data_IF_473657092601
#
_entry.id   IF_473657092601
#
_cell.length_a   1.000
_cell.length_b   1.000
_cell.length_c   1.000
_cell.angle_alpha   90.00
_cell.angle_beta   90.00
_cell.angle_gamma   90.00
#
_symmetry.space_group_name_H-M   'P 1'
#
loop_
_entity.id
_entity.type
_entity.pdbx_description
1 polymer ?
#
# COMPACT_ATOMS: atom_id res chain seq x y z
N UNK A 1 75.74 32.90 -48.85
CA UNK A 1 75.90 33.86 -47.36
C UNK A 1 74.85 33.06 -47.02
N UNK A 2 73.84 32.54 -46.05
CA UNK A 2 72.23 31.49 -45.77
C UNK A 2 71.51 32.59 -45.11
N UNK A 3 70.37 32.47 -46.04
CA UNK A 3 69.20 32.87 -45.13
C UNK A 3 68.50 31.97 -44.01
N UNK A 4 68.75 32.22 -42.77
CA UNK A 4 68.14 31.97 -42.27
C UNK A 4 66.44 31.45 -41.58
N UNK A 5 65.69 30.32 -41.65
CA UNK A 5 64.40 30.13 -41.84
C UNK A 5 63.89 30.11 -40.28
N UNK A 6 62.78 30.78 -40.23
CA UNK A 6 62.04 31.64 -38.24
C UNK A 6 61.60 30.24 -38.53
N UNK A 7 61.64 29.12 -37.13
CA UNK A 7 60.69 27.74 -37.09
C UNK A 7 59.01 28.53 -36.31
N UNK A 8 58.11 28.10 -36.83
CA UNK A 8 56.82 28.31 -36.31
C UNK A 8 56.18 26.95 -35.30
N UNK A 9 56.63 27.42 -33.84
CA UNK A 9 55.97 26.42 -32.84
C UNK A 9 54.56 26.29 -32.87
N UNK A 10 53.72 25.27 -33.50
CA UNK A 10 52.11 24.77 -33.71
C UNK A 10 52.03 24.92 -32.21
N UNK A 11 51.14 25.21 -31.54
CA UNK A 11 50.57 25.36 -30.00
C UNK A 11 49.87 23.79 -30.07
N UNK A 12 50.30 22.90 -29.59
CA UNK A 12 48.97 21.52 -29.37
C UNK A 12 48.16 21.51 -28.38
N UNK A 13 46.93 22.59 -27.85
CA UNK A 13 45.93 22.31 -27.54
C UNK A 13 44.89 21.50 -28.26
N UNK A 14 45.11 20.41 -28.04
CA UNK A 14 43.70 19.95 -28.82
C UNK A 14 42.47 20.46 -28.24
N UNK A 15 41.34 19.58 -29.14
CA UNK A 15 40.22 20.73 -29.43
C UNK A 15 39.43 19.89 -27.80
N UNK A 16 39.02 20.93 -26.96
CA UNK A 16 38.28 20.70 -25.47
C UNK A 16 37.00 20.22 -25.67
N UNK A 17 35.97 19.90 -27.25
CA UNK A 17 34.81 19.71 -27.41
C UNK A 17 34.96 17.95 -27.79
N UNK A 18 36.28 17.38 -28.12
CA UNK A 18 36.97 16.13 -28.09
C UNK A 18 37.28 15.51 -26.91
N UNK A 19 38.04 16.58 -25.76
CA UNK A 19 38.19 15.85 -24.52
C UNK A 19 37.31 15.95 -23.88
N UNK A 20 36.00 16.61 -24.13
CA UNK A 20 34.75 16.19 -23.25
C UNK A 20 33.85 15.16 -24.07
N UNK A 21 33.88 15.27 -24.96
CA UNK A 21 33.01 13.37 -25.88
C UNK A 21 34.04 12.53 -25.38
N UNK A 22 35.49 12.07 -25.27
CA UNK A 22 35.80 11.27 -25.09
C UNK A 22 36.03 10.42 -23.27
N UNK A 23 35.17 12.17 -22.20
CA UNK A 23 35.18 12.13 -20.99
C UNK A 23 34.24 11.01 -20.61
N UNK A 24 32.40 11.83 -21.70
CA UNK A 24 31.33 11.50 -21.62
C UNK A 24 31.41 9.70 -21.74
N UNK A 25 31.79 9.75 -22.99
CA UNK A 25 32.02 8.20 -23.55
C UNK A 25 32.64 7.01 -22.52
N UNK A 26 33.57 7.65 -21.49
CA UNK A 26 34.44 6.79 -20.53
C UNK A 26 33.68 6.81 -19.47
N UNK A 27 32.74 7.42 -19.01
CA UNK A 27 31.60 8.06 -17.65
C UNK A 27 30.84 6.57 -17.15
N UNK A 28 30.35 5.55 -18.55
CA UNK A 28 29.71 4.50 -17.89
C UNK A 28 30.03 3.78 -18.45
N UNK A 29 31.14 3.29 -18.22
CA UNK A 29 31.51 1.99 -18.77
C UNK A 29 30.95 1.06 -17.09
N UNK A 30 29.67 0.78 -17.65
CA UNK A 30 28.73 -0.31 -16.76
C UNK A 30 29.62 -1.47 -16.30
N UNK A 31 30.02 -1.67 -14.76
CA UNK A 31 31.22 -2.82 -14.03
C UNK A 31 30.56 -4.15 -14.96
N UNK A 32 31.70 -4.77 -15.12
CA UNK A 32 31.64 -6.44 -15.91
C UNK A 32 30.62 -7.01 -14.86
N UNK A 33 30.49 -7.31 -13.44
CA UNK A 33 30.21 -7.47 -12.99
C UNK A 33 28.04 -7.45 -13.13
N UNK A 34 27.92 -5.85 -13.07
CA UNK A 34 26.32 -5.63 -13.15
C UNK A 34 26.12 -6.16 -14.65
N UNK A 35 26.80 -5.82 -16.15
CA UNK A 35 26.08 -6.42 -17.01
C UNK A 35 26.49 -7.82 -17.01
N UNK A 36 26.92 -8.75 -16.08
CA UNK A 36 26.35 -10.40 -15.96
C UNK A 36 25.03 -10.47 -15.85
N UNK A 37 24.86 -10.01 -14.15
CA UNK A 37 23.75 -10.04 -13.51
C UNK A 37 23.11 -9.48 -14.93
N UNK A 38 22.93 -8.19 -15.65
CA UNK A 38 21.15 -7.91 -16.30
C UNK A 38 21.32 -8.97 -17.41
N UNK A 39 22.44 -9.31 -17.82
CA UNK A 39 22.36 -10.62 -19.09
C UNK A 39 21.88 -12.31 -18.46
N UNK A 40 22.09 -12.54 -17.32
CA UNK A 40 21.65 -13.41 -16.73
C UNK A 40 20.31 -13.25 -15.95
N UNK A 41 19.50 -11.76 -15.73
CA UNK A 41 18.13 -11.52 -15.47
C UNK A 41 17.42 -11.58 -16.76
N UNK A 42 18.04 -10.84 -17.69
CA UNK A 42 17.44 -10.79 -19.05
C UNK A 42 17.23 -12.56 -19.87
N UNK A 43 18.24 -13.77 -19.11
CA UNK A 43 17.67 -14.73 -20.13
C UNK A 43 16.90 -15.52 -18.85
N UNK A 44 16.43 -15.30 -17.54
CA UNK A 44 16.03 -15.93 -16.50
C UNK A 44 14.42 -15.31 -16.23
N UNK A 45 14.48 -14.24 -16.46
CA UNK A 45 13.15 -13.51 -16.51
C UNK A 45 11.85 -14.10 -17.64
N UNK A 46 11.85 -14.39 -19.14
CA UNK A 46 11.36 -15.46 -19.78
C UNK A 46 10.64 -16.40 -18.90
N UNK A 47 11.68 -17.53 -18.28
CA UNK A 47 11.64 -18.49 -17.84
C UNK A 47 10.63 -17.84 -16.05
N UNK A 48 10.89 -17.14 -15.97
CA UNK A 48 10.63 -17.02 -14.39
C UNK A 48 9.22 -16.48 -14.17
N UNK A 49 8.83 -15.60 -15.67
CA UNK A 49 7.70 -15.10 -15.97
C UNK A 49 6.63 -16.31 -16.69
N UNK A 50 6.86 -17.06 -17.45
CA UNK A 50 5.97 -18.73 -17.44
C UNK A 50 5.88 -19.32 -16.19
N UNK A 51 6.92 -19.34 -15.34
CA UNK A 51 6.89 -19.86 -13.98
C UNK A 51 5.60 -19.37 -13.09
N UNK A 52 5.38 -17.91 -13.19
CA UNK A 52 4.42 -17.24 -12.02
C UNK A 52 2.93 -17.20 -12.87
N UNK A 53 3.63 -17.33 -14.32
CA UNK A 53 1.78 -17.44 -15.10
C UNK A 53 1.87 -18.80 -14.95
N UNK A 54 2.50 -20.33 -15.24
CA UNK A 54 2.07 -22.02 -14.22
C UNK A 54 1.55 -21.45 -13.07
N UNK A 55 1.85 -20.96 -12.06
CA UNK A 55 1.63 -20.74 -10.62
C UNK A 55 -0.31 -19.97 -10.57
N UNK A 56 -0.52 -19.42 -12.11
CA UNK A 56 -2.01 -18.61 -12.19
C UNK A 56 -2.13 -17.14 -12.34
N UNK A 57 -0.36 -16.44 -11.54
CA UNK A 57 -0.43 -15.02 -11.85
C UNK A 57 -0.86 -14.75 -13.36
N UNK A 58 -1.77 -13.48 -13.01
CA UNK A 58 -2.25 -12.36 -14.47
C UNK A 58 -0.94 -11.50 -14.68
N UNK A 59 -1.19 -11.35 -16.22
CA UNK A 59 -0.16 -10.18 -16.96
C UNK A 59 0.53 -9.06 -15.79
N UNK A 60 -0.52 -8.38 -15.25
CA UNK A 60 0.20 -7.54 -13.96
C UNK A 60 0.41 -7.72 -12.79
N UNK A 61 0.76 -8.88 -12.53
CA UNK A 61 0.99 -9.56 -10.99
C UNK A 61 2.31 -9.83 -12.07
N UNK A 62 2.58 -10.67 -13.03
CA UNK A 62 3.74 -10.98 -13.58
C UNK A 62 5.03 -9.39 -13.76
N UNK A 63 4.44 -8.33 -14.46
CA UNK A 63 4.98 -7.20 -14.84
C UNK A 63 5.27 -6.89 -13.34
N UNK A 64 4.36 -6.72 -12.00
CA UNK A 64 4.86 -6.58 -10.99
C UNK A 64 5.67 -7.29 -10.56
N UNK A 65 6.21 -8.52 -10.77
CA UNK A 65 6.93 -9.29 -9.91
C UNK A 65 8.17 -9.35 -10.48
N UNK A 66 8.62 -9.16 -11.77
CA UNK A 66 9.50 -8.74 -12.37
C UNK A 66 10.30 -7.21 -12.09
N UNK A 67 9.17 -6.10 -12.18
CA UNK A 67 9.46 -4.55 -11.19
C UNK A 67 10.41 -4.49 -10.17
N UNK A 68 10.16 -5.52 -8.96
CA UNK A 68 9.91 -5.98 -7.57
C UNK A 68 11.34 -6.32 -8.18
N UNK A 69 11.41 -7.29 -8.68
CA UNK A 69 13.16 -8.09 -9.13
C UNK A 69 14.35 -6.91 -9.32
N UNK A 70 13.84 -6.23 -10.20
CA UNK A 70 14.65 -5.58 -10.73
C UNK A 70 15.17 -4.51 -9.48
N UNK A 71 14.30 -3.90 -8.65
CA UNK A 71 14.64 -3.03 -7.63
C UNK A 71 14.99 -3.64 -6.73
N UNK A 72 14.76 -5.16 -6.37
CA UNK A 72 15.93 -6.45 -5.36
C UNK A 72 17.04 -6.03 -6.04
N UNK A 73 17.52 -6.72 -6.92
CA UNK A 73 19.15 -6.59 -7.44
C UNK A 73 19.84 -5.76 -7.59
N UNK A 74 18.74 -4.43 -7.78
CA UNK A 74 19.73 -3.04 -7.69
C UNK A 74 19.98 -2.67 -6.02
N UNK A 75 19.34 -2.93 -5.02
CA UNK A 75 19.75 -3.03 -3.76
C UNK A 75 20.96 -3.88 -3.29
N UNK A 76 20.33 -5.13 -3.63
CA UNK A 76 21.47 -6.75 -3.26
C UNK A 76 22.99 -6.02 -3.76
N UNK A 77 22.95 -5.49 -5.38
CA UNK A 77 24.27 -5.80 -5.50
C UNK A 77 25.38 -4.63 -5.26
N UNK A 78 24.26 -3.92 -4.39
CA UNK A 78 25.27 -2.86 -3.26
C UNK A 78 25.74 -3.46 -2.20
N UNK A 79 25.08 -4.69 -1.33
CA UNK A 79 25.72 -5.59 -0.75
C UNK A 79 26.97 -6.41 -1.54
N UNK A 80 26.69 -7.25 -2.20
CA UNK A 80 27.21 -8.19 -3.01
C UNK A 80 27.40 -7.70 -4.40
N UNK A 81 29.05 -7.32 -4.52
CA UNK A 81 29.41 -6.87 -5.55
C UNK A 81 29.90 -7.70 -6.67
N UNK A 82 29.55 -9.49 -6.18
CA UNK A 82 29.74 -10.52 -7.22
C UNK A 82 28.45 -11.42 -7.19
N UNK A 83 27.25 -10.60 -7.66
CA UNK A 83 25.77 -11.25 -8.39
C UNK A 83 25.75 -12.38 -8.90
N UNK A 84 25.39 -13.72 -8.21
CA UNK A 84 25.19 -14.34 -9.17
C UNK A 84 23.41 -14.49 -9.01
N UNK A 85 23.16 -13.92 -10.30
CA UNK A 85 21.34 -14.48 -10.26
C UNK A 85 20.67 -15.91 -10.02
N UNK A 86 21.52 -16.95 -9.66
CA UNK A 86 20.97 -17.98 -9.65
C UNK A 86 21.40 -18.71 -8.14
N UNK A 87 22.18 -18.20 -7.51
CA UNK A 87 22.68 -18.20 -5.95
C UNK A 87 22.72 -16.56 -5.69
N UNK A 88 21.61 -16.69 -3.90
CA UNK A 88 21.88 -15.43 -3.12
C UNK A 88 22.15 -16.23 -1.64
N UNK A 89 23.03 -15.12 -1.03
CA UNK A 89 23.72 -15.34 0.06
C UNK A 89 22.14 -14.52 1.45
N UNK A 90 22.30 -15.92 2.03
CA UNK A 90 20.90 -14.94 2.88
C UNK A 90 21.04 -13.84 3.95
N UNK A 91 22.52 -13.77 4.24
CA UNK A 91 22.61 -12.76 4.83
C UNK A 91 22.41 -11.15 4.31
N UNK A 92 22.76 -11.43 3.28
CA UNK A 92 22.81 -10.19 2.32
C UNK A 92 20.93 -9.80 1.73
N UNK A 93 20.69 -10.62 1.57
CA UNK A 93 18.84 -11.09 1.32
C UNK A 93 18.34 -10.31 2.82
N UNK A 94 18.88 -10.66 3.55
CA UNK A 94 18.30 -9.94 5.03
C UNK A 94 18.67 -8.71 5.46
N UNK A 95 19.55 -8.01 4.74
CA UNK A 95 20.03 -7.14 5.05
C UNK A 95 19.35 -6.37 3.87
N UNK A 96 18.86 -6.65 2.83
CA UNK A 96 18.42 -5.79 1.67
C UNK A 96 16.61 -5.50 2.15
N UNK A 97 16.39 -6.75 2.64
CA UNK A 97 14.71 -6.85 3.24
C UNK A 97 14.78 -5.63 4.43
N UNK A 98 15.77 -5.64 5.62
CA UNK A 98 15.56 -5.10 6.86
C UNK A 98 15.80 -3.87 6.00
N UNK A 99 17.12 -3.41 4.70
CA UNK A 99 17.26 -2.05 4.15
C UNK A 99 15.40 -1.54 3.62
N UNK A 100 15.00 -2.27 2.90
CA UNK A 100 13.56 -2.10 2.18
C UNK A 100 12.66 -1.45 3.38
N UNK A 101 12.20 -2.74 4.72
CA UNK A 101 11.65 -2.18 5.33
C UNK A 101 11.73 -0.94 6.60
N UNK A 102 13.18 -0.57 6.51
CA UNK A 102 13.22 0.79 7.18
C UNK A 102 13.22 2.00 6.05
N UNK A 103 12.93 1.95 4.71
CA UNK A 103 12.27 2.64 4.16
C UNK A 103 11.14 3.11 3.30
N UNK A 104 10.48 1.36 3.81
CA UNK A 104 8.97 1.31 2.71
C UNK A 104 8.77 0.08 3.33
N UNK A 105 7.93 0.09 4.75
CA UNK A 105 7.61 -1.37 5.40
C UNK A 105 6.19 -2.11 4.28
N UNK A 106 5.67 -1.13 3.65
CA UNK A 106 4.60 -1.84 2.81
C UNK A 106 5.24 -2.49 1.68
N UNK A 107 6.24 -1.87 0.91
CA UNK A 107 6.67 -2.44 -0.14
C UNK A 107 8.02 -3.67 0.22
N UNK A 108 8.00 -4.00 1.30
CA UNK A 108 8.82 -4.83 2.16
C UNK A 108 7.87 -6.35 1.74
N UNK A 109 6.86 -6.39 2.21
CA UNK A 109 5.92 -7.43 1.79
C UNK A 109 6.43 -7.95 0.27
N UNK A 110 5.77 -6.52 -0.56
CA UNK A 110 5.85 -7.11 -1.84
C UNK A 110 7.36 -7.71 -2.66
N UNK A 111 8.63 -7.04 -1.73
CA UNK A 111 9.85 -7.75 -2.19
C UNK A 111 9.84 -8.62 -1.75
N UNK A 112 9.75 -9.04 -0.13
CA UNK A 112 9.97 -10.62 0.65
C UNK A 112 9.44 -11.11 -0.74
N UNK A 113 8.03 -11.40 -0.83
CA UNK A 113 7.03 -12.49 -1.30
C UNK A 113 8.04 -12.33 -2.88
N UNK A 114 7.92 -11.33 -3.86
CA UNK A 114 8.92 -11.54 -4.91
C UNK A 114 10.11 -12.19 -5.18
N UNK A 115 10.92 -11.97 -4.31
CA UNK A 115 12.05 -12.84 -4.25
C UNK A 115 12.01 -14.29 -3.48
N UNK A 116 11.09 -14.30 -2.87
CA UNK A 116 10.58 -15.80 -2.65
C UNK A 116 10.02 -16.95 -3.26
N UNK A 117 9.01 -15.64 -4.26
CA UNK A 117 8.59 -16.63 -5.48
C UNK A 117 10.17 -16.73 -6.50
N UNK A 118 10.74 -16.00 -6.84
CA UNK A 118 11.93 -16.12 -7.26
C UNK A 118 12.81 -17.20 -7.13
N UNK A 119 13.02 -17.42 -5.76
CA UNK A 119 13.80 -18.18 -5.25
C UNK A 119 13.21 -19.57 -5.20
N UNK A 120 11.72 -19.55 -5.36
CA UNK A 120 11.00 -21.02 -5.44
C UNK A 120 10.86 -21.46 -7.00
N UNK A 121 11.37 -20.55 -7.93
CA UNK A 121 11.48 -21.07 -9.44
C UNK A 121 13.13 -21.22 -9.76
N UNK A 122 13.90 -21.06 -9.24
CA UNK A 122 15.29 -21.21 -9.16
C UNK A 122 15.66 -22.61 -8.73
N UNK A 123 14.37 -23.41 -7.77
CA UNK A 123 14.59 -24.12 -6.98
C UNK A 123 13.95 -25.49 -7.85
N UNK A 124 12.31 -24.96 -7.93
CA UNK A 124 12.08 -25.95 -8.84
C UNK A 124 12.29 -26.09 -9.82
N UNK A 125 12.84 -25.08 -10.70
CA UNK A 125 13.72 -25.18 -11.64
C UNK A 125 14.93 -26.31 -11.95
N UNK A 126 15.27 -26.75 -10.71
CA UNK A 126 16.73 -26.85 -10.97
C UNK A 126 18.05 -25.76 -11.09
N UNK A 127 17.82 -24.73 -11.70
CA UNK A 127 18.21 -23.60 -11.67
C UNK A 127 19.06 -23.01 -10.70
N UNK A 128 18.72 -23.20 -9.53
CA UNK A 128 19.74 -22.74 -8.30
C UNK A 128 21.28 -23.41 -8.50
N UNK A 129 21.87 -22.69 -8.07
CA UNK A 129 23.23 -22.46 -8.01
C UNK A 129 24.22 -22.61 -6.69
N UNK A 130 23.29 -22.14 -5.63
CA UNK A 130 23.60 -21.65 -4.02
C UNK A 130 23.60 -23.37 -3.37
N UNK A 131 24.61 -23.30 -2.23
CA UNK A 131 24.16 -24.51 -1.31
C UNK A 131 22.96 -24.60 -1.37
N UNK A 132 22.83 -26.34 -0.64
CA UNK A 132 20.85 -26.48 -0.18
C UNK A 132 21.08 -26.26 1.18
N UNK A 133 22.25 -25.64 1.70
CA UNK A 133 22.07 -25.27 3.17
C UNK A 133 21.64 -23.51 2.86
N UNK A 134 22.19 -22.79 1.83
CA UNK A 134 21.65 -21.20 1.30
C UNK A 134 20.07 -21.51 1.26
N UNK A 135 20.01 -22.13 0.52
CA UNK A 135 18.25 -22.28 0.19
C UNK A 135 17.18 -22.52 1.13
N UNK A 136 18.10 -23.77 2.24
CA UNK A 136 16.88 -23.65 3.28
C UNK A 136 16.72 -22.50 4.44
N UNK A 137 17.66 -21.76 4.16
CA UNK A 137 18.26 -20.70 5.23
C UNK A 137 17.59 -19.51 4.69
N UNK A 138 17.27 -19.42 3.20
CA UNK A 138 16.27 -18.57 2.56
C UNK A 138 14.80 -18.58 2.89
N UNK A 139 14.54 -20.32 2.55
CA UNK A 139 13.13 -20.94 3.09
C UNK A 139 12.40 -20.34 3.96
N UNK A 140 13.86 -20.24 5.36
CA UNK A 140 13.33 -20.39 6.51
C UNK A 140 13.80 -18.94 7.13
N UNK A 141 13.82 -17.82 6.04
CA UNK A 141 13.89 -16.71 6.04
C UNK A 141 12.70 -15.95 5.47
N UNK A 142 11.88 -16.91 4.57
CA UNK A 142 11.09 -16.19 3.56
C UNK A 142 9.51 -17.32 4.64
N UNK A 143 9.79 -18.31 5.11
CA UNK A 143 8.69 -19.12 5.99
C UNK A 143 8.15 -17.69 7.21
N UNK A 144 7.21 -17.97 7.05
CA UNK A 144 6.65 -17.39 8.43
C UNK A 144 7.14 -17.63 9.53
N UNK A 145 7.63 -17.40 10.61
CA UNK A 145 8.42 -17.66 11.56
C UNK A 145 7.09 -19.10 12.45
N UNK A 146 7.85 -19.96 13.00
CA UNK A 146 7.26 -21.21 13.66
C UNK A 146 7.41 -20.62 15.44
N UNK A 147 6.20 -19.87 15.38
CA UNK A 147 6.60 -19.25 16.48
C UNK A 147 6.47 -20.10 18.38
N UNK A 148 7.10 -20.09 18.96
CA UNK A 148 7.14 -20.81 20.19
C UNK A 148 6.23 -19.98 21.43
N UNK A 149 4.94 -20.76 21.20
CA UNK A 149 4.28 -20.31 22.23
C UNK A 149 2.41 -19.97 21.81
N UNK A 150 2.71 -19.98 20.20
CA UNK A 150 0.96 -19.88 19.89
C UNK A 150 0.77 -21.24 20.06
N UNK A 151 -0.06 -21.89 21.15
CA UNK A 151 -0.84 -23.26 21.23
C UNK A 151 -1.73 -22.92 19.90
N UNK A 152 -2.17 -24.50 19.52
CA UNK A 152 -2.94 -24.60 18.22
C UNK A 152 -4.52 -24.65 18.74
N UNK A 153 -4.53 -23.63 19.80
CA UNK A 153 -6.20 -22.97 20.24
C UNK A 153 -6.37 -21.59 19.69
N UNK A 154 -5.73 -21.17 18.97
CA UNK A 154 -5.64 -20.10 17.98
C UNK A 154 -6.40 -20.49 16.92
N UNK A 155 -5.69 -21.72 16.42
CA UNK A 155 -6.78 -22.32 14.93
C UNK A 155 -7.85 -22.45 15.64
N UNK A 156 -8.61 -22.70 16.71
CA UNK A 156 -9.63 -22.94 17.08
C UNK A 156 -11.01 -21.97 16.96
N UNK A 157 -10.17 -20.46 16.37
CA UNK A 157 -10.90 -19.22 15.95
C UNK A 157 -11.33 -19.36 14.67
N UNK A 158 -10.49 -20.01 13.89
CA UNK A 158 -10.96 -20.45 12.59
C UNK A 158 -11.82 -21.15 12.96
N UNK A 159 -13.22 -21.17 12.22
CA UNK A 159 -14.26 -22.13 11.86
C UNK A 159 -14.02 -23.32 11.73
N UNK A 160 -14.66 -24.42 11.85
CA UNK A 160 -14.12 -25.56 11.45
C UNK A 160 -14.41 -25.79 9.54
N UNK A 161 -13.42 -26.15 9.46
CA UNK A 161 -13.66 -26.61 8.00
C UNK A 161 -14.57 -27.83 8.12
N UNK A 162 -15.69 -27.55 7.72
CA UNK A 162 -16.66 -28.49 7.65
C UNK A 162 -16.03 -29.48 7.29
N UNK A 163 -16.35 -31.03 7.18
CA UNK A 163 -15.28 -32.54 6.50
C UNK A 163 -16.33 -32.51 5.18
N UNK A 164 -15.41 -32.31 4.32
CA UNK A 164 -15.89 -32.31 3.15
C UNK A 164 -15.04 -33.72 2.61
N UNK A 165 -15.78 -34.63 2.25
CA UNK A 165 -15.61 -35.88 2.22
C UNK A 165 -14.33 -36.33 0.85
N UNK A 166 -13.62 -36.88 1.75
CA UNK A 166 -12.09 -37.05 1.29
C UNK A 166 -11.92 -37.60 -0.20
N UNK A 167 -13.09 -37.63 -1.12
CA UNK A 167 -13.36 -38.41 -2.15
C UNK A 167 -13.18 -38.19 -3.41
N UNK A 168 -13.55 -36.16 -3.45
CA UNK A 168 -13.98 -35.51 -4.91
C UNK A 168 -12.47 -34.50 -5.01
N UNK A 169 -11.18 -34.64 -4.25
CA UNK A 169 -10.03 -33.74 -4.16
C UNK A 169 -9.35 -33.67 -5.56
N UNK A 170 -9.72 -35.20 -6.37
CA UNK A 170 -8.09 -35.52 -7.47
C UNK A 170 -8.70 -35.00 -8.96
N UNK A 171 -9.93 -33.94 -8.80
CA UNK A 171 -9.95 -33.80 -10.73
C UNK A 171 -10.21 -32.28 -10.68
N UNK A 172 -10.30 -31.10 -9.76
CA UNK A 172 -9.85 -29.62 -9.72
C UNK A 172 -8.44 -28.81 -9.47
N UNK A 173 -6.88 -29.69 -9.75
CA UNK A 173 -5.73 -29.81 -10.01
C UNK A 173 -5.80 -28.74 -11.14
N UNK A 174 -6.33 -27.86 -11.41
CA UNK A 174 -6.10 -26.08 -12.34
C UNK A 174 -6.35 -24.90 -11.64
N UNK A 175 -5.05 -24.35 -11.89
CA UNK A 175 -5.08 -22.82 -11.39
C UNK A 175 -5.50 -22.04 -10.32
N UNK A 176 -5.54 -22.75 -9.64
CA UNK A 176 -6.26 -21.29 -8.74
C UNK A 176 -4.93 -20.63 -8.35
N UNK A 177 -4.88 -19.41 -8.33
CA UNK A 177 -3.68 -18.31 -7.85
C UNK A 177 -3.35 -18.63 -6.47
N UNK A 178 -2.70 -19.22 -5.38
CA UNK A 178 -3.17 -19.87 -4.51
C UNK A 178 -2.89 -18.75 -2.95
N UNK A 179 -2.99 -17.32 -3.88
CA UNK A 179 -3.21 -16.30 -2.51
C UNK A 179 -4.57 -15.79 -2.77
N UNK A 180 -5.29 -16.22 -3.95
CA UNK A 180 -6.68 -15.34 -4.28
C UNK A 180 -8.09 -15.92 -3.31
N UNK A 181 -8.80 -15.22 -3.16
CA UNK A 181 -9.24 -15.52 -2.01
C UNK A 181 -11.01 -15.35 -2.99
N UNK A 182 -11.53 -16.16 -3.03
CA UNK A 182 -12.96 -15.95 -3.35
C UNK A 182 -13.78 -15.53 -2.61
N UNK A 183 -14.37 -14.35 -2.66
CA UNK A 183 -15.34 -13.60 -1.38
C UNK A 183 -16.64 -14.28 -1.14
N UNK A 184 -16.81 -15.16 -2.46
CA UNK A 184 -18.09 -15.94 -2.00
C UNK A 184 -18.34 -17.09 -0.91
N UNK A 185 -16.89 -17.19 -0.73
CA UNK A 185 -16.63 -18.25 0.61
C UNK A 185 -16.44 -17.75 2.08
N UNK A 186 -16.79 -16.26 2.12
CA UNK A 186 -16.67 -15.77 3.01
C UNK A 186 -18.02 -14.99 3.94
N UNK A 187 -18.53 -15.73 5.09
CA UNK A 187 -19.36 -15.01 5.56
C UNK A 187 -19.29 -13.65 6.26
N UNK A 188 -19.49 -12.66 5.42
CA UNK A 188 -19.08 -11.04 6.39
C UNK A 188 -20.10 -10.76 7.36
N UNK A 189 -19.95 -10.44 8.23
CA UNK A 189 -20.78 -9.75 9.21
C UNK A 189 -21.66 -8.68 8.60
N UNK A 190 -23.28 -9.31 9.08
CA UNK A 190 -24.26 -8.23 8.73
C UNK A 190 -24.37 -6.63 9.65
N UNK A 191 -24.03 -5.58 8.66
CA UNK A 191 -23.39 -4.61 8.98
C UNK A 191 -25.17 -3.53 9.57
N UNK A 192 -24.97 -3.09 11.12
CA UNK A 192 -26.38 -2.90 11.47
C UNK A 192 -26.08 -0.90 10.78
N UNK A 193 -27.49 -0.99 10.29
CA UNK A 193 -27.82 0.49 10.64
C UNK A 193 -29.06 0.95 10.99
N UNK A 194 -28.71 1.78 12.06
CA UNK A 194 -30.10 2.42 13.02
C UNK A 194 -31.06 3.36 12.07
N UNK A 195 -31.75 3.94 12.64
CA UNK A 195 -32.46 5.00 11.95
C UNK A 195 -31.44 6.46 11.99
N UNK A 196 -31.23 6.95 10.91
CA UNK A 196 -30.63 8.03 10.89
C UNK A 196 -31.55 9.45 10.64
N UNK A 197 -31.30 10.25 10.78
CA UNK A 197 -31.56 11.77 10.52
C UNK A 197 -30.68 12.34 9.71
N UNK A 198 -31.39 13.84 8.80
CA UNK A 198 -30.11 14.37 7.89
C UNK A 198 -29.24 15.30 9.03
N UNK A 199 -29.79 15.63 9.89
CA UNK A 199 -29.04 16.29 10.86
C UNK A 199 -28.06 15.36 11.74
N UNK A 200 -27.93 14.51 11.98
CA UNK A 200 -27.36 13.55 12.34
C UNK A 200 -26.27 12.76 11.51
N UNK A 201 -26.23 12.55 10.50
CA UNK A 201 -25.61 12.51 8.95
C UNK A 201 -24.57 14.24 8.97
N UNK A 202 -25.06 15.11 8.89
CA UNK A 202 -24.16 16.22 8.45
C UNK A 202 -23.54 16.58 9.89
N UNK A 203 -23.99 16.42 11.07
CA UNK A 203 -23.31 16.85 12.21
C UNK A 203 -21.93 15.62 12.33
N UNK A 204 -22.35 14.07 11.70
CA UNK A 204 -21.34 13.17 11.78
C UNK A 204 -20.01 13.75 10.73
N UNK A 205 -20.44 14.15 9.49
CA UNK A 205 -19.68 14.68 8.71
C UNK A 205 -18.95 16.07 8.95
N UNK A 206 -19.52 16.91 9.44
CA UNK A 206 -18.85 18.05 9.25
C UNK A 206 -18.00 17.94 11.03
N UNK A 207 -17.84 17.00 11.39
CA UNK A 207 -17.32 16.25 12.68
C UNK A 207 -16.21 15.69 12.44
N UNK A 208 -15.96 14.61 11.56
CA UNK A 208 -15.23 14.13 11.07
C UNK A 208 -13.88 14.49 10.37
N UNK A 209 -12.71 13.95 10.94
CA UNK A 209 -11.36 14.60 10.77
C UNK A 209 -11.18 14.14 8.84
N UNK A 210 -11.29 13.47 9.14
CA UNK A 210 -11.31 13.51 7.35
C UNK A 210 -11.97 14.71 6.64
N UNK A 211 -13.03 15.41 6.61
CA UNK A 211 -13.63 16.23 5.58
C UNK A 211 -12.29 17.72 6.25
N UNK A 212 -12.49 17.88 7.51
CA UNK A 212 -11.65 19.50 8.05
C UNK A 212 -10.27 19.24 7.44
N UNK A 213 -9.69 18.12 7.56
CA UNK A 213 -8.56 17.88 6.71
C UNK A 213 -8.39 18.02 4.79
N UNK A 214 -9.60 17.88 4.49
CA UNK A 214 -10.09 17.80 2.94
C UNK A 214 -10.09 19.07 2.90
N UNK A 215 -10.75 20.23 4.14
CA UNK A 215 -11.12 21.82 3.38
C UNK A 215 -9.63 22.02 4.42
N UNK A 216 -8.82 22.01 5.05
CA UNK A 216 -8.28 22.48 4.92
C UNK A 216 -6.92 22.43 4.14
N UNK A 217 -6.67 21.43 3.77
CA UNK A 217 -5.86 20.83 2.38
C UNK A 217 -6.31 22.05 0.79
N UNK A 218 -7.89 21.66 1.23
CA UNK A 218 -8.58 22.89 -0.30
C UNK A 218 -7.82 24.23 0.00
N UNK A 219 -8.36 25.06 0.99
CA UNK A 219 -7.60 25.79 1.47
C UNK A 219 -6.27 26.31 1.11
N UNK A 220 -5.40 25.44 1.49
CA UNK A 220 -4.34 25.22 1.49
C UNK A 220 -3.86 25.07 -0.18
N UNK A 221 -4.14 24.40 -0.86
CA UNK A 221 -4.21 24.80 -2.35
C UNK A 221 -4.80 25.61 -3.08
N UNK A 222 -5.45 26.50 -2.28
CA UNK A 222 -6.84 27.86 -3.38
C UNK A 222 -5.50 28.68 -3.80
N UNK A 223 -4.22 29.38 -3.17
CA UNK A 223 -3.46 29.64 -3.86
C UNK A 223 -2.60 29.57 -4.89
N UNK A 224 -2.70 28.24 -5.47
CA UNK A 224 -2.24 27.60 -6.46
C UNK A 224 -0.72 26.55 -6.21
N UNK A 225 -0.35 25.42 -6.16
CA UNK A 225 0.81 24.83 -5.67
C UNK A 225 1.38 24.60 -6.84
N UNK A 226 2.94 24.43 -6.63
CA UNK A 226 3.95 23.92 -7.49
C UNK A 226 3.85 22.66 -7.51
N UNK A 227 3.74 21.60 -8.67
CA UNK A 227 3.48 20.23 -8.46
C UNK A 227 4.92 19.80 -9.50
N UNK A 228 5.26 18.79 -9.31
CA UNK A 228 6.46 18.03 -10.47
C UNK A 228 5.34 17.63 -11.68
N UNK A 229 6.18 17.17 -12.65
CA UNK A 229 5.89 16.59 -14.22
C UNK A 229 4.86 15.57 -13.80
N UNK A 230 4.86 14.73 -13.01
CA UNK A 230 4.32 13.42 -12.26
C UNK A 230 2.93 14.38 -11.57
N UNK A 231 2.46 15.49 -11.55
CA UNK A 231 1.39 15.96 -10.44
C UNK A 231 1.55 15.71 -9.31
N UNK A 232 2.89 15.58 -8.82
CA UNK A 232 2.79 15.23 -7.28
C UNK A 232 3.57 16.23 -6.30
N UNK A 233 3.12 16.78 -5.27
CA UNK A 233 3.67 17.61 -4.73
C UNK A 233 5.41 17.69 -4.25
N UNK A 234 5.75 18.96 -4.67
CA UNK A 234 7.13 19.10 -4.58
C UNK A 234 7.87 18.71 -3.03
N UNK A 235 8.63 18.30 -3.11
CA UNK A 235 9.47 17.99 -1.28
C UNK A 235 9.63 19.43 -0.75
N UNK A 236 9.50 20.71 -1.43
CA UNK A 236 9.68 21.76 -0.64
C UNK A 236 8.09 22.35 0.11
N UNK A 237 7.47 21.81 -0.74
CA UNK A 237 5.59 21.99 0.22
C UNK A 237 5.28 21.05 1.06
N UNK A 238 5.86 19.80 0.92
CA UNK A 238 5.65 18.89 1.97
C UNK A 238 4.81 18.73 3.19
N UNK A 239 6.25 19.55 3.73
CA UNK A 239 6.22 20.03 5.02
C UNK A 239 4.81 20.98 5.40
N UNK A 240 4.37 21.64 4.58
CA UNK A 240 3.58 22.96 4.98
C UNK A 240 2.08 21.93 4.69
N UNK A 241 2.07 21.36 3.71
CA UNK A 241 0.80 20.34 3.14
C UNK A 241 0.41 18.93 4.77
N UNK A 242 1.82 18.98 5.15
CA UNK A 242 1.57 18.23 6.16
C UNK A 242 0.83 18.61 7.30
N UNK A 243 1.75 20.27 7.37
CA UNK A 243 0.85 20.73 8.77
C UNK A 243 -0.29 21.12 8.69
N UNK A 244 -1.06 21.55 7.15
CA UNK A 244 -2.60 21.53 6.96
C UNK A 244 -3.35 20.41 7.92
N UNK A 245 -3.09 19.10 7.56
CA UNK A 245 -3.57 18.30 8.31
C UNK A 245 -3.81 18.11 10.32
N UNK A 246 -4.13 18.75 10.66
CA UNK A 246 -4.58 18.74 11.79
C UNK A 246 -5.26 18.27 12.50
N UNK A 247 -5.98 18.14 11.94
CA UNK A 247 -7.55 16.86 13.17
C UNK A 247 -6.89 15.62 12.70
N UNK A 248 -6.94 14.80 14.18
CA UNK A 248 -6.91 13.13 13.94
C UNK A 248 -7.33 12.89 15.37
N UNK A 249 -8.53 11.70 14.98
CA UNK A 249 -9.34 11.01 15.61
C UNK A 249 -9.28 9.81 16.32
N UNK A 250 -7.11 9.09 15.98
CA UNK A 250 -6.96 8.12 16.27
C UNK A 250 -6.98 7.91 17.81
N UNK A 251 -6.76 9.28 18.45
CA UNK A 251 -7.25 9.34 20.27
C UNK A 251 -6.31 8.12 21.23
N UNK A 252 -6.46 6.98 21.71
CA UNK A 252 -5.65 6.09 22.32
C UNK A 252 -4.75 5.26 21.14
N UNK A 253 -4.98 4.80 20.02
CA UNK A 253 -4.32 3.89 18.72
C UNK A 253 -3.20 4.74 18.83
N UNK A 254 -3.19 6.15 18.79
CA UNK A 254 -2.24 7.50 18.31
C UNK A 254 -1.23 7.32 19.51
N UNK A 255 -1.71 7.04 20.59
CA UNK A 255 -1.05 7.42 21.83
C UNK A 255 0.04 6.41 22.36
N UNK A 256 -0.79 5.24 22.09
CA UNK A 256 -0.03 3.43 21.94
C UNK A 256 1.07 3.91 20.90
N UNK A 257 0.61 3.35 19.43
CA UNK A 257 2.06 4.20 18.68
C UNK A 257 3.02 4.94 18.65
N UNK A 258 2.42 6.60 19.41
CA UNK A 258 3.71 7.31 19.23
C UNK A 258 4.87 6.87 20.78
N UNK A 259 4.25 5.74 21.65
CA UNK A 259 5.40 5.62 22.69
C UNK A 259 5.81 4.15 22.10
N UNK A 260 5.86 3.41 20.97
CA UNK A 260 6.57 2.49 20.20
C UNK A 260 7.14 3.04 19.17
N UNK A 261 6.42 3.74 18.91
CA UNK A 261 7.43 4.08 17.10
C UNK A 261 8.77 5.05 16.84
N UNK A 262 9.67 5.03 16.35
CA UNK A 262 11.38 5.74 16.11
C UNK A 262 10.48 6.89 15.76
N UNK A 263 10.94 7.93 15.30
CA UNK A 263 10.88 9.27 14.83
C UNK A 263 10.74 8.96 13.35
N UNK A 264 11.67 8.27 12.96
CA UNK A 264 11.40 8.08 11.37
C UNK A 264 10.17 7.52 10.68
N UNK A 265 9.73 6.79 11.65
CA UNK A 265 8.04 5.79 11.73
C UNK A 265 7.24 6.83 11.59
N UNK A 266 7.06 7.95 12.95
CA UNK A 266 5.99 9.22 12.98
C UNK A 266 6.12 10.34 11.57
N UNK A 267 7.52 10.33 11.04
CA UNK A 267 7.71 11.13 9.76
C UNK A 267 7.41 10.56 8.77
N UNK A 268 7.33 9.13 8.41
CA UNK A 268 6.91 8.40 7.33
C UNK A 268 5.32 8.24 7.55
N UNK A 269 4.63 8.42 8.56
CA UNK A 269 3.08 7.91 9.00
C UNK A 269 2.39 9.66 8.09
N UNK A 270 3.45 10.49 8.57
CA UNK A 270 2.94 12.11 8.36
C UNK A 270 3.05 12.36 7.03
N UNK A 271 3.85 11.61 5.93
CA UNK A 271 4.07 11.34 4.43
C UNK A 271 3.40 10.71 3.75
N UNK A 272 3.06 9.76 4.27
CA UNK A 272 2.17 8.58 3.62
C UNK A 272 0.61 9.49 3.58
N UNK A 273 -0.03 9.59 4.78
CA UNK A 273 -1.34 10.47 5.16
C UNK A 273 -1.12 11.69 4.19
N UNK A 274 -0.24 12.27 3.73
CA UNK A 274 -0.09 13.27 2.93
C UNK A 274 -0.59 12.95 1.42
N UNK A 275 0.24 11.87 0.76
CA UNK A 275 0.35 11.03 0.20
C UNK A 275 -1.56 10.80 -0.15
N UNK A 276 -2.04 9.74 0.75
CA UNK A 276 -3.97 9.40 0.60
C UNK A 276 -4.42 10.82 0.09
N UNK A 277 -4.10 11.77 1.11
CA UNK A 277 -5.12 13.15 0.62
C UNK A 277 -5.12 13.69 -0.47
N UNK A 278 -3.67 13.78 -1.07
CA UNK A 278 -3.04 14.41 -2.23
C UNK A 278 -3.86 13.23 -3.54
N UNK A 279 -3.84 12.05 -2.98
CA UNK A 279 -4.42 11.16 -4.18
C UNK A 279 -6.13 11.54 -4.34
N UNK A 280 -6.79 11.47 -2.85
CA UNK A 280 -8.08 11.48 -2.70
C UNK A 280 -8.26 13.08 -3.41
N UNK A 281 -8.19 13.66 -3.18
CA UNK A 281 -8.56 15.46 -3.77
C UNK A 281 -8.33 15.48 -5.04
N UNK A 282 -7.04 14.68 -6.30
CA UNK A 282 -6.33 14.29 -7.80
C UNK A 282 -7.55 13.43 -7.99
N UNK A 283 -7.86 12.53 -7.69
CA UNK A 283 -8.97 11.32 -8.52
C UNK A 283 -10.30 11.66 -7.95
N UNK A 284 -10.68 12.68 -7.58
CA UNK A 284 -12.06 13.06 -7.09
C UNK A 284 -12.23 14.48 -7.55
N UNK A 285 -11.09 14.71 -8.59
CA UNK A 285 -11.44 16.29 -9.02
C UNK A 285 -11.34 17.62 -8.30
N UNK A 286 -11.49 17.38 -7.00
CA UNK A 286 -11.19 18.41 -6.52
C UNK A 286 -10.05 19.71 -6.38
N UNK A 287 -9.05 18.75 -6.99
CA UNK A 287 -8.09 19.67 -7.10
C UNK A 287 -7.41 18.85 -8.28
N UNK A 288 -7.14 20.14 -9.75
CA UNK A 288 -6.63 19.46 -10.87
C UNK A 288 -5.36 20.22 -11.25
N UNK A 289 -4.62 19.42 -12.05
CA UNK A 289 -3.18 19.82 -12.36
C UNK A 289 -3.61 21.08 -13.60
N UNK A 290 -2.93 21.90 -13.38
CA UNK A 290 -3.02 22.76 -15.08
C UNK A 290 -1.49 23.59 -14.77
N UNK A 291 -0.74 23.60 -16.22
CA UNK A 291 0.05 24.01 -16.27
C UNK A 291 1.42 23.93 -15.32
N UNK A 292 1.36 22.96 -14.51
CA UNK A 292 2.58 22.50 -13.46
C UNK A 292 2.41 23.09 -11.91
N UNK A 293 0.47 23.74 -11.93
CA UNK A 293 0.32 23.98 -10.69
C UNK A 293 -0.73 23.05 -10.21
N UNK A 294 -0.99 22.71 -8.89
CA UNK A 294 -2.62 22.26 -8.39
C UNK A 294 -3.10 23.52 -8.13
N UNK A 295 -4.43 23.41 -8.44
CA UNK A 295 -5.16 24.17 -8.33
C UNK A 295 -6.90 23.88 -7.87
N UNK A 296 -7.66 24.35 -6.93
CA UNK A 296 -8.76 24.05 -6.64
C UNK A 296 -9.73 23.75 -8.08
N UNK A 297 -10.20 23.01 -8.03
CA UNK A 297 -11.10 22.85 -9.18
C UNK A 297 -12.53 24.07 -9.53
N UNK A 298 -12.52 24.26 -10.20
CA UNK A 298 -13.82 25.60 -10.68
C UNK A 298 -15.50 25.11 -10.68
N UNK A 299 -15.87 25.80 -9.87
CA UNK A 299 -17.30 25.78 -8.76
C UNK A 299 -17.14 24.98 -8.19
N UNK A 300 -16.04 24.42 -7.01
CA UNK A 300 -15.95 23.53 -6.13
C UNK A 300 -16.70 24.60 -5.11
N UNK A 301 -16.35 25.81 -5.22
CA UNK A 301 -15.90 26.56 -3.75
C UNK A 301 -17.90 26.88 -4.04
N UNK A 302 -18.54 26.95 -5.10
CA UNK A 302 -20.11 27.08 -5.37
C UNK A 302 -20.94 26.03 -4.74
N UNK A 303 -20.33 24.72 -5.39
CA UNK A 303 -21.17 23.20 -4.40
C UNK A 303 -20.53 23.34 -2.97
N UNK A 304 -19.28 23.51 -2.46
CA UNK A 304 -19.80 23.98 -1.15
C UNK A 304 -20.04 24.37 -0.23
N UNK A 305 -20.75 25.49 -0.66
CA UNK A 305 -21.48 26.61 -0.49
C UNK A 305 -22.96 26.24 -0.30
N UNK A 306 -23.41 24.83 -0.83
CA UNK A 306 -24.70 24.68 -0.52
C UNK A 306 -24.50 23.15 0.41
N UNK A 307 -25.40 22.89 1.01
CA UNK A 307 -24.87 21.93 1.98
C UNK A 307 -25.43 20.69 1.72
N UNK A 308 -26.25 20.45 1.03
CA UNK A 308 -26.46 19.13 -0.01
C UNK A 308 -25.33 18.61 -0.91
N UNK A 309 -24.79 19.61 -1.57
CA UNK A 309 -23.97 19.30 -2.20
C UNK A 309 -22.34 19.65 -1.47
N UNK A 310 -22.18 19.83 -0.64
CA UNK A 310 -20.90 19.72 0.18
C UNK A 310 -21.27 18.23 1.22
N UNK A 311 -22.34 17.78 1.41
CA UNK A 311 -22.04 16.28 1.76
C UNK A 311 -22.08 15.32 0.85
N UNK A 312 -23.04 15.61 -0.68
CA UNK A 312 -22.59 14.62 -1.45
C UNK A 312 -20.63 14.62 -1.88
N UNK A 313 -20.20 15.73 -1.52
CA UNK A 313 -18.49 15.57 -2.15
C UNK A 313 -17.98 14.86 -0.50
N UNK A 314 -18.58 15.47 0.34
CA UNK A 314 -18.16 14.08 1.54
C UNK A 314 -18.18 12.98 1.51
N UNK A 315 -19.31 12.68 0.74
CA UNK A 315 -19.84 11.39 0.49
C UNK A 315 -18.66 10.22 -0.72
N UNK A 316 -18.38 11.02 -1.78
CA UNK A 316 -17.84 10.97 -2.61
C UNK A 316 -15.78 10.66 -2.14
N UNK A 317 -15.72 11.20 -0.79
CA UNK A 317 -14.56 11.08 -0.36
C UNK A 317 -14.57 10.04 0.61
N UNK A 318 -15.67 10.05 1.27
CA UNK A 318 -15.98 8.66 2.32
C UNK A 318 -15.69 7.38 1.64
N UNK A 319 -16.28 7.28 0.33
CA UNK A 319 -16.14 6.23 -0.63
C UNK A 319 -15.08 6.01 -1.28
N UNK A 320 -14.43 6.68 -1.13
CA UNK A 320 -13.00 6.82 -2.03
C UNK A 320 -11.90 6.25 -1.00
N UNK A 321 -12.07 6.61 0.25
CA UNK A 321 -11.35 6.38 1.69
C UNK A 321 -11.51 5.46 2.06
N UNK A 322 -12.87 4.66 2.09
CA UNK A 322 -12.96 3.15 2.23
C UNK A 322 -12.69 2.34 1.38
N UNK A 323 -12.44 2.74 -0.15
CA UNK A 323 -11.77 1.32 -1.16
C UNK A 323 -10.39 1.72 -1.06
N UNK A 324 -9.93 3.00 -0.36
CA UNK A 324 -8.48 2.77 -0.33
C UNK A 324 -7.88 2.02 0.84
N UNK A 325 -8.98 2.39 1.58
CA UNK A 325 -8.68 1.34 2.95
C UNK A 325 -8.66 -0.23 2.90
N UNK A 326 -9.30 -0.79 1.93
CA UNK A 326 -9.47 -1.97 1.78
C UNK A 326 -9.57 -2.40 0.52
N UNK A 327 -9.78 -2.07 -0.34
CA UNK A 327 -9.58 -2.51 -1.90
C UNK A 327 -8.46 -2.12 -2.69
N UNK A 328 -7.61 -1.16 -2.09
CA UNK A 328 -6.20 -0.52 -3.11
C UNK A 328 -5.43 -1.49 -3.69
N UNK A 329 -5.07 -2.01 -4.81
CA UNK A 329 -4.41 -3.01 -4.98
C UNK A 329 -5.12 -3.86 -5.53
N UNK A 330 -6.51 -4.06 -5.07
CA UNK A 330 -7.63 -5.46 -5.78
C UNK A 330 -7.72 -5.18 -7.06
N UNK A 331 -8.08 -5.74 -8.15
CA UNK A 331 -9.01 -6.18 -9.63
C UNK A 331 -10.36 -6.65 -8.78
N UNK A 332 -11.01 -5.73 -9.89
CA UNK A 332 -12.65 -6.54 -9.13
C UNK A 332 -12.68 -7.91 -9.74
N UNK A 333 -13.08 -8.75 -8.18
CA UNK A 333 -13.15 -10.62 -8.58
C UNK A 333 -11.95 -10.93 -8.36
N UNK A 334 -11.26 -10.52 -7.75
CA UNK A 334 -9.69 -11.07 -7.56
C UNK A 334 -9.09 -10.32 -6.32
N UNK A 335 -9.14 -10.58 -5.26
CA UNK A 335 -8.49 -10.65 -3.81
C UNK A 335 -7.86 -11.35 -2.73
N UNK A 336 -6.81 -10.78 -2.65
CA UNK A 336 -6.08 -11.45 -1.51
C UNK A 336 -6.46 -11.51 -0.25
N UNK A 337 -6.17 -11.85 0.55
CA UNK A 337 -6.80 -12.50 2.05
C UNK A 337 -6.61 -10.78 2.77
N UNK A 338 -5.83 -10.02 2.47
CA UNK A 338 -5.36 -9.21 2.99
C UNK A 338 -6.54 -8.24 2.91
N UNK A 339 -7.19 -8.11 1.56
CA UNK A 339 -8.72 -7.30 1.22
C UNK A 339 -9.45 -8.03 2.09
N UNK A 340 -9.80 -9.00 2.08
CA UNK A 340 -11.36 -9.78 2.76
C UNK A 340 -11.31 -9.33 3.92
N UNK A 341 -9.68 -9.56 4.85
CA UNK A 341 -9.61 -9.26 6.25
C UNK A 341 -10.25 -8.02 6.31
N UNK A 342 -9.61 -6.80 5.57
CA UNK A 342 -9.94 -5.90 5.95
C UNK A 342 -11.11 -5.43 5.92
N UNK A 343 -11.81 -5.68 4.81
CA UNK A 343 -13.08 -5.95 4.56
C UNK A 343 -14.17 -6.57 5.87
N UNK A 344 -14.22 -7.40 6.07
CA UNK A 344 -14.51 -8.47 7.21
C UNK A 344 -14.59 -7.44 8.67
N UNK A 345 -13.23 -6.82 9.30
CA UNK A 345 -12.88 -6.47 10.06
C UNK A 345 -13.53 -5.19 9.68
N UNK A 346 -13.39 -4.17 9.03
CA UNK A 346 -14.52 -2.93 8.91
C UNK A 346 -16.16 -3.17 8.83
N UNK A 347 -16.73 -4.49 8.63
CA UNK A 347 -18.02 -5.11 8.66
C UNK A 347 -18.24 -5.38 10.12
N UNK A 348 -17.58 -6.30 10.64
CA UNK A 348 -17.42 -6.32 12.28
C UNK A 348 -17.39 -5.26 12.96
N UNK A 349 -16.30 -4.24 12.51
CA UNK A 349 -17.04 -2.65 13.34
C UNK A 349 -17.87 -1.83 13.08
N UNK A 350 -18.96 -2.51 12.02
CA UNK A 350 -20.38 -1.46 12.01
C UNK A 350 -20.98 -2.34 12.62
N UNK A 351 -21.31 -3.81 13.03
CA UNK A 351 -22.07 -4.51 13.88
C UNK A 351 -22.65 -4.26 15.35
N UNK A 352 -23.93 -4.74 15.67
CA UNK A 352 -24.50 -4.15 17.13
C UNK A 352 -23.38 -4.11 18.76
N UNK A 353 -22.33 -5.45 18.16
CA UNK A 353 -20.95 -6.20 18.45
C UNK A 353 -20.03 -6.20 18.28
N UNK A 354 -19.21 -4.81 18.41
CA UNK A 354 -18.12 -4.50 17.53
C UNK A 354 -17.26 -4.96 17.90
N UNK A 355 -15.40 -5.36 17.53
CA UNK A 355 -13.85 -5.90 18.61
C UNK A 355 -14.01 -4.74 19.31
N UNK A 356 -13.44 -5.15 20.12
CA UNK A 356 -12.87 -4.55 21.47
C UNK A 356 -11.50 -4.19 21.20
N UNK A 357 -11.53 -2.77 21.07
CA UNK A 357 -9.79 -1.99 20.79
C UNK A 357 -8.66 -2.68 21.82
N UNK A 358 -8.72 -3.00 22.92
CA UNK A 358 -7.68 -3.71 23.61
C UNK A 358 -6.32 -4.35 23.01
N UNK A 359 -6.77 -5.58 22.06
CA UNK A 359 -5.83 -6.44 21.33
C UNK A 359 -4.52 -5.32 20.46
N UNK A 360 -5.16 -4.25 19.70
CA UNK A 360 -5.18 -3.37 18.64
C UNK A 360 -4.11 -2.54 19.61
N UNK A 361 -4.65 -1.95 20.63
CA UNK A 361 -3.82 -1.19 21.62
C UNK A 361 -2.62 -1.72 22.03
N UNK A 362 -2.43 -3.26 22.34
CA UNK A 362 -1.84 -3.76 22.92
C UNK A 362 -0.49 -4.33 21.75
N UNK A 363 -1.08 -4.02 20.26
CA UNK A 363 -0.04 -4.64 19.47
C UNK A 363 0.69 -3.45 18.88
N UNK A 364 0.35 -2.64 19.41
CA UNK A 364 1.00 -0.36 18.65
C UNK A 364 1.77 -0.67 20.01
N UNK A 365 1.22 -0.93 21.59
CA UNK A 365 2.56 -0.91 22.65
C UNK A 365 3.62 -1.41 22.15
N UNK A 366 3.72 -2.49 21.64
CA UNK A 366 4.13 -3.83 21.77
C UNK A 366 4.17 -4.71 20.89
N UNK A 367 4.82 -4.53 19.72
CA UNK A 367 4.32 -5.15 18.10
C UNK A 367 5.76 -6.18 18.19
N UNK A 368 6.66 -6.05 19.30
CA UNK A 368 7.40 -7.42 19.17
C UNK A 368 6.69 -8.26 19.81
N UNK A 369 5.69 -8.39 20.79
CA UNK A 369 4.86 -9.21 21.41
C UNK A 369 3.60 -9.93 20.53
N UNK A 370 3.66 -9.49 19.88
CA UNK A 370 1.81 -9.48 18.46
C UNK A 370 2.05 -10.45 17.74
N UNK A 371 1.53 -11.38 17.06
CA UNK A 371 1.75 -11.81 15.24
C UNK A 371 1.37 -10.22 14.61
N UNK A 372 2.41 -10.45 14.18
CA UNK A 372 2.90 -9.09 12.63
C UNK A 372 1.49 -8.76 11.79
N UNK A 373 0.73 -9.83 11.69
CA UNK A 373 -0.87 -9.07 10.89
C UNK A 373 -1.60 -8.79 11.86
N UNK A 374 -1.50 -8.68 13.20
CA UNK A 374 -2.57 -8.12 14.02
C UNK A 374 -1.73 -6.55 14.17
N UNK A 375 -0.25 -6.24 14.43
CA UNK A 375 0.36 -5.44 14.18
C UNK A 375 -0.16 -4.52 13.19
N UNK A 376 -0.06 -5.19 11.73
CA UNK A 376 -0.27 -4.36 10.54
C UNK A 376 -1.88 -3.90 10.17
N UNK A 377 -2.85 -4.85 10.77
CA UNK A 377 -4.06 -4.61 10.88
C UNK A 377 -4.59 -3.42 12.07
N UNK A 378 -3.63 -3.24 12.90
CA UNK A 378 -3.78 -2.35 14.35
C UNK A 378 -3.61 -0.69 13.67
N UNK A 379 -2.26 -0.92 13.10
CA UNK A 379 -1.56 0.33 12.19
C UNK A 379 -2.81 1.02 10.85
N UNK A 380 -3.46 -0.12 10.09
CA UNK A 380 -4.41 0.33 9.31
C UNK A 380 -5.65 0.97 10.25
N UNK A 381 -6.44 0.28 11.55
CA UNK A 381 -6.97 0.95 12.20
C UNK A 381 -6.93 2.05 13.05
N UNK A 382 -5.22 2.14 13.57
CA UNK A 382 -5.28 3.49 13.66
C UNK A 382 -5.40 4.51 12.62
N UNK A 383 -4.81 4.16 11.09
CA UNK A 383 -5.12 5.37 10.18
C UNK A 383 -6.47 5.48 9.80
N UNK A 384 -7.26 4.64 10.27
CA UNK A 384 -9.07 4.82 9.78
C UNK A 384 -9.73 5.53 11.08
N UNK A 385 -9.21 5.30 12.16
CA UNK A 385 -9.46 6.10 13.12
C UNK A 385 -8.77 7.61 12.94
N UNK A 386 -7.57 8.12 12.40
CA UNK A 386 -7.33 9.12 12.55
C UNK A 386 -7.87 10.08 11.66
N UNK A 387 -8.89 9.79 10.21
CA UNK A 387 -9.60 10.61 9.57
C UNK A 387 -10.95 10.09 10.31
N UNK A 388 -11.31 9.11 11.21
CA UNK A 388 -12.64 9.24 11.64
C UNK A 388 -13.53 8.27 11.10
N UNK A 389 -13.16 7.18 10.24
CA UNK A 389 -13.78 6.47 9.98
C UNK A 389 -14.32 5.43 10.76
N UNK A 390 -13.57 5.05 12.07
CA UNK A 390 -14.11 4.56 13.04
C UNK A 390 -13.42 5.26 14.15
N UNK A 391 -14.36 4.93 15.00
CA UNK A 391 -14.03 5.61 16.56
C UNK A 391 -13.48 4.42 17.74
N UNK A 392 -12.35 5.11 18.20
CA UNK A 392 -11.42 3.47 19.25
C UNK A 392 -11.67 4.10 20.15
N UNK A 393 -12.82 3.88 21.05
CA UNK A 393 -12.71 3.95 23.00
C UNK A 393 -12.56 2.10 23.69
N UNK A 394 -13.62 1.99 23.95
CA UNK A 394 -13.56 0.35 24.56
C UNK A 394 -13.71 -0.87 23.32
N UNK A 395 -14.17 -0.32 22.05
CA UNK A 395 -14.32 -1.01 21.19
C UNK A 395 -14.18 -0.26 19.54
N UNK A 396 -13.70 -0.86 18.43
CA UNK A 396 -13.41 -0.31 17.62
C UNK A 396 -14.91 0.09 16.59
N UNK A 397 -15.70 1.20 16.08
CA UNK A 397 -16.85 1.09 15.71
C UNK A 397 -16.71 2.34 14.66
N UNK A 398 -17.43 1.72 13.59
CA UNK A 398 -17.73 2.54 12.25
C UNK A 398 -19.05 3.32 12.98
N UNK A 399 -19.04 4.85 12.90
CA UNK A 399 -19.89 5.84 13.20
C UNK A 399 -21.18 5.46 12.09
N UNK A 400 -22.24 5.20 13.40
CA UNK A 400 -23.44 4.88 12.26
C UNK A 400 -23.67 5.74 10.82
N UNK A 401 -23.54 6.91 11.07
CA UNK A 401 -23.76 8.02 9.62
C UNK A 401 -23.54 7.42 8.64
N UNK A 402 -22.17 6.66 8.75
CA UNK A 402 -20.94 6.40 7.77
C UNK A 402 -21.74 4.51 7.14
N UNK A 403 -22.51 4.32 7.99
CA UNK A 403 -22.29 2.57 7.44
C UNK A 403 -23.07 2.39 6.20
N UNK A 404 -24.25 3.22 5.85
CA UNK A 404 -24.71 2.80 4.73
C UNK A 404 -23.66 3.09 3.46
N UNK A 405 -22.68 4.37 3.76
CA UNK A 405 -21.97 4.23 2.29
C UNK A 405 -21.05 3.27 2.59
N UNK A 406 -20.48 2.74 4.09
CA UNK A 406 -19.88 1.35 3.97
C UNK A 406 -19.90 -0.12 2.88
N UNK A 407 -21.56 0.12 3.62
CA UNK A 407 -22.46 -1.32 2.49
C UNK A 407 -21.98 -1.32 0.93
N UNK A 408 -22.51 0.67 0.43
CA UNK A 408 -22.68 0.40 -0.61
C UNK A 408 -21.57 0.54 -1.64
N UNK A 409 -20.58 1.24 -0.78
CA UNK A 409 -18.96 0.78 -1.57
C UNK A 409 -18.07 -0.60 -1.12
N UNK A 410 -18.64 -1.21 -0.51
CA UNK A 410 -18.38 -3.08 -0.29
C UNK A 410 -19.09 -4.08 -0.78
N UNK A 411 -20.61 -4.15 -0.98
CA UNK A 411 -21.78 -4.87 -1.43
C UNK A 411 -21.60 -5.36 -3.25
N UNK A 412 -20.91 -4.56 -3.97
CA UNK A 412 -20.28 -5.18 -5.21
C UNK A 412 -19.31 -5.76 -4.99
N UNK A 413 -17.99 -6.45 -4.28
CA UNK A 413 -17.24 -6.68 -4.31
C UNK A 413 -17.34 -8.79 -2.95
N UNK A 414 -18.17 -7.55 -2.16
CA UNK A 414 -18.07 -8.38 -0.76
C UNK A 414 -19.81 -8.44 -0.76
N UNK A 415 -20.12 -10.37 -0.33
CA UNK A 415 -21.59 -10.32 0.14
C UNK A 415 -22.33 -9.44 1.17
N UNK A 416 -21.76 -8.32 1.74
CA UNK A 416 -21.97 -7.74 3.33
C UNK A 416 -23.50 -7.08 2.68
N UNK A 417 -24.23 -7.44 4.05
CA UNK A 417 -25.75 -7.44 4.33
C UNK A 417 -26.04 -6.13 5.01
N UNK A 418 -26.62 -5.32 4.42
CA UNK A 418 -27.28 -3.93 5.67
C UNK A 418 -28.87 -5.10 6.68
N UNK A 419 -28.33 -4.82 8.02
CA UNK A 419 -29.58 -5.07 8.43
C UNK A 419 -30.42 -3.91 9.20
N UNK A 420 -30.85 -4.08 10.42
CA UNK A 420 -31.60 -3.12 11.13
C UNK A 420 -32.97 -1.91 10.69
N UNK A 421 -33.32 -1.16 11.78
CA UNK A 421 -34.51 0.32 10.59
C UNK A 421 -33.53 1.12 9.78
N UNK A 422 -32.40 1.54 9.55
CA UNK A 422 -32.27 2.35 8.72
C UNK A 422 -31.49 1.58 7.26
N UNK A 423 -31.89 0.03 7.70
CA UNK A 423 -31.79 -0.97 5.87
C UNK A 423 -32.48 -0.08 4.98
N UNK A 424 -31.47 -0.26 3.51
CA UNK A 424 -32.14 0.10 2.65
C UNK A 424 -32.53 1.68 3.03
N UNK A 425 -31.54 2.54 3.47
CA UNK A 425 -31.81 4.06 3.61
C UNK A 425 -31.33 4.61 2.38
N UNK A 426 -31.47 5.19 1.71
CA UNK A 426 -31.01 6.15 1.12
C UNK A 426 -30.62 8.05 1.35
N UNK A 427 -29.37 7.74 1.09
CA UNK A 427 -29.01 8.90 2.21
C UNK A 427 -29.32 10.50 1.64
N UNK A 428 -29.24 10.15 0.07
CA UNK A 428 -30.30 11.24 -0.82
C UNK A 428 -31.66 12.02 -0.38
N UNK A 429 -32.39 10.61 0.35
CA UNK A 429 -34.26 10.69 0.61
C UNK A 429 -33.94 11.31 2.08
N UNK A 430 -32.71 11.65 3.24
CA UNK A 430 -32.89 11.91 4.37
C UNK A 430 -32.84 13.65 3.49
N UNK A 431 -32.29 14.10 2.74
CA UNK A 431 -32.12 15.72 2.45
C UNK A 431 -33.54 15.78 1.72
N UNK A 432 -34.08 15.06 1.27
CA UNK A 432 -35.57 15.60 0.23
C UNK A 432 -36.37 15.69 1.28
N UNK A 433 -36.64 15.11 2.62
CA UNK A 433 -37.46 14.74 3.76
C UNK A 433 -37.65 15.65 4.92
N UNK A 434 -36.71 16.71 4.98
CA UNK A 434 -36.16 17.26 6.12
C UNK A 434 -36.61 18.61 5.88
#
# INVERSE_FOLDING_TARGET
>A
MSKKSKSTKKSRFGNPAKAAADTAGRANAMPLHDVRLDRAMEALAPGFALWLESQGRGDAGIDKSLMILDDFFDLYRLLQPQTDARSLVPDAVREVLEAATAANPQATFALRSGVRDYVGYLAQGSLWTGTPGELAQLQELFGQPAWPGLDRALDALAPPLAAANDDDIRENAGDIDADSVDPGDYDFADVYIPELTAEQFTGTAAASPLWKNVESLLEWVGGGRKVTTKGALRKADRAQAAAALTHNGAGMLERAFTSSASTAELTMGALDRIRLYWHLLVSLGLVRIDAGRAVVAPRLHERLAVEESRVEVFRDVLGQFIFISTLTGSDPGSYSGWHVDMASFMAECATENPPESAPLVHALESPETVHPDLYVLARNVMSWAAEGLVTVDGHVTVPPAFRPDLVVMLEEDFHIKAVGPGAGLHIAELFRNG
#
